data_IF_756883067522
#
_entry.id   IF_756883067522
#
_cell.length_a   1.000
_cell.length_b   1.000
_cell.length_c   1.000
_cell.angle_alpha   90.00
_cell.angle_beta   90.00
_cell.angle_gamma   90.00
#
_symmetry.space_group_name_H-M   'P 1'
#
loop_
_entity.id
_entity.type
_entity.pdbx_description
1 polymer ?
#
# COMPACT_ATOMS: atom_id res chain seq x y z
N UNK A 1 -15.49 9.65 -22.05
CA UNK A 1 -14.79 10.95 -21.40
C UNK A 1 -13.37 10.64 -20.52
N UNK A 2 -13.76 9.09 -20.08
CA UNK A 2 -12.53 8.88 -18.76
C UNK A 2 -11.19 8.92 -19.49
N UNK A 3 -11.09 8.44 -20.74
CA UNK A 3 -9.50 8.15 -21.32
C UNK A 3 -8.74 9.93 -21.99
N UNK A 4 -9.60 10.69 -22.25
CA UNK A 4 -8.95 11.50 -22.79
C UNK A 4 -8.53 12.38 -21.11
N UNK A 5 -9.48 12.32 -20.09
CA UNK A 5 -9.21 13.26 -18.96
C UNK A 5 -7.66 12.80 -18.30
N UNK A 6 -7.38 11.63 -18.41
CA UNK A 6 -6.22 10.79 -18.04
C UNK A 6 -4.60 11.26 -19.21
N UNK A 7 -4.90 11.49 -20.67
CA UNK A 7 -4.11 11.79 -21.15
C UNK A 7 -4.16 13.45 -20.82
N UNK A 8 -4.92 14.13 -20.72
CA UNK A 8 -4.58 15.70 -20.63
C UNK A 8 -3.91 15.68 -18.98
N UNK A 9 -4.17 14.95 -18.17
CA UNK A 9 -3.66 14.80 -17.07
C UNK A 9 -2.57 15.03 -16.59
N UNK A 10 -1.82 13.50 -17.26
CA UNK A 10 -0.68 12.99 -17.73
C UNK A 10 0.47 14.32 -18.60
N UNK A 11 0.05 14.81 -19.52
CA UNK A 11 0.24 15.85 -20.53
C UNK A 11 1.02 17.00 -19.55
N UNK A 12 0.09 17.75 -18.50
CA UNK A 12 0.25 18.68 -17.99
C UNK A 12 1.26 18.49 -16.85
N UNK A 13 1.48 17.25 -16.23
CA UNK A 13 1.95 16.82 -15.44
C UNK A 13 3.51 16.57 -15.91
N UNK A 14 3.80 16.18 -17.02
CA UNK A 14 4.94 16.14 -17.94
C UNK A 14 5.94 17.84 -18.22
N UNK A 15 4.86 18.66 -18.83
CA UNK A 15 4.48 20.16 -19.01
C UNK A 15 5.36 20.85 -17.58
N UNK A 16 4.59 20.36 -16.40
CA UNK A 16 5.22 21.08 -15.18
C UNK A 16 6.46 20.37 -15.14
N UNK A 17 6.87 19.27 -15.25
CA UNK A 17 8.32 18.60 -14.65
C UNK A 17 9.10 19.36 -15.60
N UNK A 18 9.02 19.48 -16.63
CA UNK A 18 10.16 20.12 -17.84
C UNK A 18 10.48 21.69 -16.96
N UNK A 19 9.05 22.81 -16.73
CA UNK A 19 8.69 23.97 -16.65
C UNK A 19 9.97 24.19 -15.24
N UNK A 20 10.13 23.09 -14.50
CA UNK A 20 10.81 23.63 -13.17
C UNK A 20 12.17 24.49 -13.11
N UNK A 21 13.00 23.51 -14.33
CA UNK A 21 14.23 24.11 -14.41
C UNK A 21 14.72 25.37 -14.41
N UNK A 22 13.56 26.37 -15.08
CA UNK A 22 13.70 27.84 -15.08
C UNK A 22 13.82 28.38 -13.67
N UNK A 23 13.69 27.85 -12.51
CA UNK A 23 13.22 28.73 -11.34
C UNK A 23 14.45 28.56 -10.44
N UNK A 24 15.09 29.20 -9.60
CA UNK A 24 16.30 29.09 -8.60
C UNK A 24 15.62 27.77 -7.32
N UNK A 25 14.33 27.20 -7.33
CA UNK A 25 13.90 26.41 -6.69
C UNK A 25 14.41 24.99 -6.89
N UNK A 26 15.13 24.60 -6.38
CA UNK A 26 15.84 22.75 -6.68
C UNK A 26 14.71 22.16 -5.92
N UNK A 27 13.89 21.63 -6.56
CA UNK A 27 12.74 20.82 -6.80
C UNK A 27 13.21 18.91 -7.02
N UNK A 28 13.05 18.09 -6.28
CA UNK A 28 13.21 16.86 -6.46
C UNK A 28 11.51 16.10 -6.87
N UNK A 29 11.96 15.28 -7.57
CA UNK A 29 10.63 14.59 -8.36
C UNK A 29 11.23 12.98 -7.70
N UNK A 30 10.34 12.50 -7.07
CA UNK A 30 10.82 10.73 -7.14
C UNK A 30 9.08 10.09 -6.96
N UNK A 31 9.36 9.31 -7.73
CA UNK A 31 8.11 8.18 -8.36
C UNK A 31 8.29 6.70 -7.76
N UNK A 32 7.48 5.78 -7.69
CA UNK A 32 7.33 4.59 -7.48
C UNK A 32 6.58 3.92 -8.19
N UNK A 33 6.92 2.73 -8.90
CA UNK A 33 5.61 1.78 -9.21
C UNK A 33 5.62 0.52 -9.58
N UNK A 34 4.54 -0.28 -9.51
CA UNK A 34 4.80 -2.25 -9.31
C UNK A 34 4.86 -2.66 -10.51
N UNK A 35 4.39 -1.35 -11.73
CA UNK A 35 4.70 -2.28 -13.09
C UNK A 35 5.29 -1.26 -14.38
N UNK A 36 7.08 -1.10 -14.14
CA UNK A 36 7.84 -0.28 -15.07
C UNK A 36 7.19 -0.28 -16.23
N UNK A 37 7.17 -1.45 -16.94
CA UNK A 37 6.91 -1.63 -18.53
C UNK A 37 5.85 -1.14 -19.01
N UNK A 38 4.62 -0.73 -18.19
CA UNK A 38 3.46 0.06 -18.42
C UNK A 38 3.87 1.69 -18.58
N UNK A 39 4.36 2.01 -17.98
CA UNK A 39 5.07 3.36 -18.58
C UNK A 39 5.29 3.97 -19.85
N UNK A 40 4.84 5.38 -20.18
CA UNK A 40 5.43 5.51 -21.71
C UNK A 40 7.10 6.38 -21.44
N UNK A 41 7.20 6.61 -22.90
CA UNK A 41 8.65 6.78 -23.36
C UNK A 41 8.58 8.37 -22.72
N UNK A 42 7.50 8.95 -23.09
CA UNK A 42 7.74 10.18 -22.28
C UNK A 42 7.94 10.55 -20.65
N UNK A 43 7.61 9.83 -20.21
CA UNK A 43 7.59 9.53 -18.62
C UNK A 43 9.07 9.11 -18.08
N UNK A 44 9.29 8.26 -18.95
CA UNK A 44 10.71 7.41 -18.74
C UNK A 44 11.87 8.61 -19.56
N UNK A 45 11.86 9.40 -19.94
CA UNK A 45 13.10 10.79 -20.27
C UNK A 45 12.84 11.43 -19.23
N UNK A 46 11.88 11.73 -18.17
CA UNK A 46 11.94 12.53 -17.15
C UNK A 46 12.49 12.19 -16.30
N UNK A 47 12.92 10.72 -15.98
CA UNK A 47 13.44 10.12 -14.67
C UNK A 47 15.06 9.60 -15.16
N UNK A 48 15.31 10.44 -15.04
CA UNK A 48 17.17 10.18 -15.69
C UNK A 48 17.99 9.49 -14.79
N UNK A 49 17.31 9.21 -13.21
CA UNK A 49 18.09 7.98 -11.74
C UNK A 49 16.56 6.97 -11.77
N UNK A 50 16.91 5.35 -12.20
CA UNK A 50 16.22 4.74 -12.22
C UNK A 50 17.23 3.89 -10.84
N UNK A 51 15.88 3.17 -10.03
CA UNK A 51 16.42 2.49 -8.70
C UNK A 51 15.44 1.51 -8.95
N UNK A 52 16.08 -0.33 -9.23
CA UNK A 52 15.36 -1.75 -8.96
C UNK A 52 15.25 -1.56 -7.57
N UNK A 53 14.08 -1.67 -6.64
CA UNK A 53 14.10 -2.41 -5.67
C UNK A 53 13.77 -3.91 -5.71
N UNK A 54 15.08 -4.58 -5.19
CA UNK A 54 14.96 -6.08 -5.13
C UNK A 54 14.35 -6.36 -4.35
N UNK A 55 14.11 -7.50 -3.78
CA UNK A 55 13.62 -8.40 -2.85
C UNK A 55 14.86 -8.35 -1.13
N UNK A 56 14.38 -8.29 -0.23
CA UNK A 56 15.45 -8.63 0.99
C UNK A 56 15.88 -9.21 0.53
N UNK A 57 17.68 -9.49 0.68
CA UNK A 57 18.56 -10.86 1.35
C UNK A 57 18.09 -11.20 2.72
N UNK A 58 18.84 -12.59 2.90
CA UNK A 58 18.89 -13.18 4.16
C UNK A 58 19.19 -11.59 5.26
N UNK A 59 20.73 -11.48 4.79
CA UNK A 59 20.93 -10.02 5.75
C UNK A 59 20.11 -9.06 6.33
N UNK A 60 19.76 -8.21 4.93
CA UNK A 60 18.38 -7.18 4.93
C UNK A 60 17.56 -7.68 5.50
N UNK A 61 17.17 -8.98 5.35
CA UNK A 61 15.27 -9.63 6.53
C UNK A 61 16.26 -9.22 7.58
N UNK A 62 17.50 -9.98 8.77
CA UNK A 62 17.52 -9.93 9.44
C UNK A 62 18.13 -8.59 10.49
N UNK A 63 18.39 -7.32 9.58
CA UNK A 63 18.66 -6.45 9.94
C UNK A 63 16.98 -5.37 10.57
N UNK A 64 16.28 -5.95 9.39
CA UNK A 64 14.46 -5.66 9.53
C UNK A 64 14.14 -6.41 10.94
N UNK A 65 14.38 -7.41 11.40
CA UNK A 65 14.11 -7.88 12.39
C UNK A 65 14.78 -7.17 13.53
N UNK A 66 15.64 -6.75 13.76
CA UNK A 66 16.25 -5.72 14.35
C UNK A 66 16.27 -4.98 14.81
N UNK A 67 15.10 -3.83 13.90
CA UNK A 67 14.56 -2.91 14.12
C UNK A 67 13.40 -3.24 14.97
N UNK A 68 13.70 -2.57 16.33
CA UNK A 68 12.10 -2.50 17.03
C UNK A 68 11.30 -2.81 16.80
N UNK A 69 10.15 -3.43 16.76
CA UNK A 69 8.39 -3.59 16.59
C UNK A 69 8.02 -2.64 17.66
N UNK A 70 7.65 -1.66 17.74
CA UNK A 70 6.35 -1.07 18.96
C UNK A 70 6.03 -2.46 19.78
N UNK A 71 6.28 -2.12 20.83
CA UNK A 71 5.36 -2.80 21.85
C UNK A 71 4.05 -3.01 21.06
N UNK A 72 3.75 -4.25 21.05
CA UNK A 72 2.02 -4.73 20.25
C UNK A 72 1.36 -4.83 22.22
N UNK A 73 0.48 -3.73 22.46
CA UNK A 73 0.07 -3.72 24.05
C UNK A 73 -1.48 -4.55 23.25
N UNK A 74 -2.53 -4.69 24.79
CA UNK A 74 -3.65 -5.49 24.42
C UNK A 74 -4.52 -3.75 23.70
N UNK A 75 -4.75 -3.00 24.17
CA UNK A 75 -5.15 -2.14 23.26
C UNK A 75 -5.31 -1.93 21.51
N UNK A 76 -3.97 -2.00 21.23
CA UNK A 76 -3.69 -2.83 20.06
C UNK A 76 -4.87 -3.78 19.36
N UNK A 77 -4.69 -4.71 19.85
CA UNK A 77 -5.72 -5.81 19.45
C UNK A 77 -7.21 -5.37 19.75
N UNK A 78 -7.55 -4.48 20.65
CA UNK A 78 -8.42 -4.06 21.26
C UNK A 78 -9.13 -3.04 19.42
N UNK A 79 -8.54 -2.03 18.96
CA UNK A 79 -8.48 -1.23 18.17
C UNK A 79 -8.69 -1.82 16.74
N UNK A 80 -8.12 -3.18 16.50
CA UNK A 80 -8.02 -3.92 15.82
C UNK A 80 -9.37 -4.84 15.33
N UNK A 81 -9.60 -5.23 16.24
CA UNK A 81 -11.01 -6.06 16.48
C UNK A 81 -12.35 -5.09 16.41
N UNK A 82 -12.17 -3.96 16.71
CA UNK A 82 -13.04 -2.67 16.59
C UNK A 82 -12.67 -2.01 14.84
N UNK A 83 -12.43 -3.07 14.35
CA UNK A 83 -12.23 -2.21 12.88
C UNK A 83 -12.25 -3.58 11.89
N UNK A 84 -12.29 -4.69 12.23
CA UNK A 84 -12.70 -6.18 11.47
C UNK A 84 -13.98 -6.13 11.12
N UNK A 85 -14.25 -6.13 9.91
CA UNK A 85 -15.50 -6.31 10.10
C UNK A 85 -15.95 -7.57 10.25
N UNK A 86 -16.68 -8.37 11.16
CA UNK A 86 -16.85 -9.82 11.54
C UNK A 86 -17.03 -10.52 10.31
N UNK A 87 -16.40 -11.54 9.51
CA UNK A 87 -16.50 -12.09 8.70
C UNK A 87 -17.53 -13.26 8.39
N UNK A 88 -18.11 -13.13 9.84
CA UNK A 88 -19.37 -14.06 9.96
C UNK A 88 -20.52 -13.09 10.88
N UNK A 89 -21.65 -13.12 9.91
CA UNK A 89 -22.94 -12.49 10.57
C UNK A 89 -22.95 -12.64 12.05
N UNK A 90 -23.27 -11.94 12.49
CA UNK A 90 -24.40 -12.13 14.05
C UNK A 90 -25.39 -12.83 13.89
N UNK A 91 -26.22 -12.90 12.74
CA UNK A 91 -27.10 -14.45 12.53
C UNK A 91 -26.41 -15.46 12.86
N UNK A 92 -25.19 -15.57 11.63
CA UNK A 92 -24.56 -16.77 11.72
C UNK A 92 -23.82 -17.58 13.40
N UNK A 93 -23.47 -16.35 14.25
CA UNK A 93 -22.93 -16.42 15.61
C UNK A 93 -24.28 -17.14 16.22
N UNK A 94 -25.83 -16.36 15.87
CA UNK A 94 -26.60 -16.91 16.57
C UNK A 94 -26.91 -18.20 16.56
N UNK A 95 -26.75 -18.61 15.12
CA UNK A 95 -26.89 -20.41 14.62
C UNK A 95 -25.70 -21.36 15.73
N UNK A 96 -24.49 -20.45 15.73
CA UNK A 96 -23.76 -21.24 16.67
C UNK A 96 -23.74 -21.18 18.15
N UNK A 97 -24.15 -20.24 18.98
CA UNK A 97 -24.50 -20.40 20.01
C UNK A 97 -25.95 -21.44 20.14
N UNK A 98 -26.85 -21.64 19.12
CA UNK A 98 -27.94 -22.30 19.14
C UNK A 98 -27.49 -23.72 19.51
N UNK A 99 -25.95 -24.03 18.49
CA UNK A 99 -25.63 -25.45 18.24
C UNK A 99 -24.90 -25.94 19.07
N UNK A 100 -24.18 -24.73 19.95
CA UNK A 100 -23.06 -25.36 20.65
C UNK A 100 -24.03 -25.78 22.40
N UNK A 101 -25.40 -24.71 22.97
CA UNK A 101 -26.09 -25.01 23.77
C UNK A 101 -26.65 -26.60 23.52
N UNK A 102 -26.85 -27.04 22.55
CA UNK A 102 -27.66 -28.10 21.98
C UNK A 102 -27.16 -29.53 21.87
N UNK A 103 -26.00 -28.85 21.80
CA UNK A 103 -24.75 -30.66 21.16
C UNK A 103 -23.61 -30.62 22.03
N UNK A 104 -23.19 -29.11 22.72
CA UNK A 104 -21.95 -29.10 23.87
C UNK A 104 -21.03 -28.70 23.49
N UNK A 105 -19.99 -28.47 23.98
CA UNK A 105 -18.40 -28.41 23.54
C UNK A 105 -17.34 -29.53 23.29
N UNK A 106 -18.18 -30.37 23.17
CA UNK A 106 -17.22 -32.19 22.53
C UNK A 106 -17.60 -32.33 21.25
N UNK A 107 -16.35 -31.83 20.72
CA UNK A 107 -15.98 -32.02 19.26
C UNK A 107 -13.97 -31.90 18.75
#
# INVERSE_FOLDING_TARGET
MRVKASRRIKTELLVQMQGVGHNDDKVLVLAATNTPYALDQAIWRQFDKRIYIPLPDVKARQHMFKITLPPIAKTDFDKVLARQRPTVSKGDLGVHERFTKEFGEEG
#
